data_IF_289480531053
#
_entry.id   IF_289480531053
#
_cell.length_a   1.000
_cell.length_b   1.000
_cell.length_c   1.000
_cell.angle_alpha   90.00
_cell.angle_beta   90.00
_cell.angle_gamma   90.00
#
_symmetry.space_group_name_H-M   'P 1'
#
loop_
_entity.id
_entity.type
_entity.pdbx_description
1 polymer ?
#
# COMPACT_ATOMS: atom_id res chain seq x y z
N UNK A 1 -3.66 6.51 0.11
CA UNK A 1 -3.84 4.85 -0.02
C UNK A 1 -3.83 3.99 1.28
N UNK A 2 -2.60 3.93 1.68
CA UNK A 2 -2.33 3.50 3.13
C UNK A 2 -0.55 4.11 3.28
N UNK A 3 -0.20 4.07 4.69
CA UNK A 3 0.62 4.25 5.28
C UNK A 3 2.05 3.12 5.60
N UNK A 4 3.18 3.35 5.35
CA UNK A 4 4.13 2.19 5.24
C UNK A 4 5.22 2.30 5.94
N UNK A 5 5.03 1.82 6.81
CA UNK A 5 6.78 2.03 7.80
C UNK A 5 7.84 1.16 7.45
N UNK A 6 8.71 1.95 7.28
CA UNK A 6 10.16 1.17 6.53
C UNK A 6 11.19 2.17 7.73
N UNK A 7 11.57 1.02 8.35
CA UNK A 7 13.12 2.17 8.69
C UNK A 7 12.88 3.33 10.12
N UNK A 8 11.68 3.44 10.67
CA UNK A 8 10.98 4.52 11.75
C UNK A 8 10.89 5.22 10.65
N UNK A 9 10.39 5.27 9.03
CA UNK A 9 10.27 6.35 8.86
C UNK A 9 8.48 6.14 7.83
N UNK A 10 8.11 6.74 7.70
CA UNK A 10 6.49 6.70 7.80
C UNK A 10 6.32 7.15 6.37
N UNK A 11 6.16 6.34 5.03
CA UNK A 11 5.85 6.72 3.85
C UNK A 11 4.33 6.82 3.11
N UNK A 12 3.89 7.85 2.76
CA UNK A 12 2.48 7.99 2.44
C UNK A 12 2.26 7.36 0.76
N UNK A 13 1.53 6.54 0.51
CA UNK A 13 1.55 6.16 -0.51
C UNK A 13 0.01 6.76 -1.25
N UNK A 14 -0.13 7.18 -2.25
CA UNK A 14 -1.08 8.42 -2.66
C UNK A 14 -1.37 7.71 -4.63
N UNK A 15 -2.42 7.48 -4.48
CA UNK A 15 -2.54 7.32 -6.32
C UNK A 15 -2.27 8.37 -7.16
N UNK A 16 -1.98 7.49 -8.57
CA UNK A 16 -1.52 8.55 -9.44
C UNK A 16 -2.02 9.50 -9.81
N UNK A 17 -3.65 8.24 -10.38
CA UNK A 17 -5.08 8.96 -10.87
C UNK A 17 -5.95 8.24 -10.36
N UNK A 18 -7.31 9.18 -10.42
CA UNK A 18 -8.52 8.83 -9.97
C UNK A 18 -8.64 6.99 -10.36
N UNK A 19 -8.83 6.39 -9.45
CA UNK A 19 -9.55 5.09 -9.48
C UNK A 19 -10.33 4.00 -8.63
N UNK A 20 -10.52 3.05 -9.14
CA UNK A 20 -11.60 2.47 -7.47
C UNK A 20 -10.60 1.26 -6.76
N UNK A 21 -10.80 1.24 -5.61
CA UNK A 21 -10.16 -0.06 -4.91
C UNK A 21 -10.86 -1.32 -5.79
N UNK A 22 -9.99 -2.23 -6.26
CA UNK A 22 -10.63 -3.34 -6.73
C UNK A 22 -10.49 -4.80 -5.10
N UNK A 23 -9.16 -4.51 -4.72
CA UNK A 23 -8.75 -5.25 -3.75
C UNK A 23 -7.50 -5.53 -2.87
N UNK A 24 -7.77 -5.35 -1.24
CA UNK A 24 -6.62 -4.70 -0.45
C UNK A 24 -6.25 -6.24 -0.19
N UNK A 25 -4.67 -6.29 -0.43
CA UNK A 25 -3.66 -7.77 -0.44
C UNK A 25 -3.12 -7.91 0.83
N UNK A 26 -2.98 -6.26 1.23
CA UNK A 26 -2.07 -6.44 2.67
C UNK A 26 -2.86 -5.92 4.12
N UNK A 27 -2.53 -6.32 5.09
CA UNK A 27 -3.27 -5.85 6.30
C UNK A 27 -2.33 -5.27 7.45
N UNK A 28 -2.73 -4.04 8.37
CA UNK A 28 -1.85 -3.68 9.11
C UNK A 28 -1.02 -4.70 10.12
N UNK A 29 0.21 -4.02 9.90
CA UNK A 29 1.00 -4.92 10.81
C UNK A 29 1.64 -6.02 9.81
N UNK A 30 1.34 -6.63 8.94
CA UNK A 30 2.16 -6.96 7.87
C UNK A 30 3.33 -6.61 7.47
N UNK A 31 4.56 -7.42 7.23
CA UNK A 31 5.70 -7.10 6.74
C UNK A 31 5.53 -7.03 5.08
N UNK A 32 6.05 -5.97 4.73
CA UNK A 32 6.15 -5.82 2.99
C UNK A 32 7.18 -6.23 2.73
N UNK A 33 7.55 -7.07 1.64
CA UNK A 33 8.67 -7.09 1.00
C UNK A 33 9.04 -6.15 -0.05
N UNK A 34 10.47 -6.03 -1.06
CA UNK A 34 10.38 -4.83 -2.03
C UNK A 34 9.15 -5.74 -3.21
N UNK A 35 8.77 -5.05 -3.58
CA UNK A 35 7.91 -5.34 -5.06
C UNK A 35 6.00 -6.03 -4.45
N UNK A 36 6.36 -6.22 -3.12
CA UNK A 36 4.67 -6.62 -2.70
C UNK A 36 3.76 -6.30 -3.49
N UNK A 37 2.71 -6.79 -3.78
CA UNK A 37 1.37 -6.32 -4.28
C UNK A 37 0.78 -5.65 -2.67
N UNK A 38 0.50 -4.74 -2.52
CA UNK A 38 -0.68 -4.22 -1.06
C UNK A 38 -2.55 -4.06 -1.59
N UNK A 39 -2.33 -3.30 -3.13
CA UNK A 39 -3.93 -3.49 -3.70
C UNK A 39 -4.07 -3.40 -4.86
N UNK A 40 -5.41 -3.74 -5.39
CA UNK A 40 -5.37 -3.54 -7.04
C UNK A 40 -6.45 -2.55 -7.05
N UNK A 41 -6.33 -1.93 -8.53
CA UNK A 41 -7.33 -0.71 -8.69
C UNK A 41 -8.14 -1.19 -10.26
N UNK A 42 -8.92 -0.68 -10.21
CA UNK A 42 -9.72 -0.67 -11.31
C UNK A 42 -9.49 0.60 -12.20
#
# INVERSE_FOLDING_TARGET
>A
LCVVEAMKMENILRAERDCTVSAILAKKGDSLAVDAVIMEFE
#
